data_IF_737064037314
#
_entry.id   IF_737064037314
#
_cell.length_a   1.000
_cell.length_b   1.000
_cell.length_c   1.000
_cell.angle_alpha   90.00
_cell.angle_beta   90.00
_cell.angle_gamma   90.00
#
_symmetry.space_group_name_H-M   'P 1'
#
loop_
_entity.id
_entity.type
_entity.pdbx_description
1 polymer ?
#
# COMPACT_ATOMS: atom_id res chain seq x y z
N UNK A 1 -19.77 12.65 10.94
CA UNK A 1 -18.67 12.17 12.50
C UNK A 1 -17.19 12.33 11.63
N UNK A 2 -17.01 12.18 10.41
CA UNK A 2 -15.92 12.67 9.67
C UNK A 2 -14.97 13.40 10.36
N UNK A 3 -15.76 14.73 10.12
CA UNK A 3 -15.95 16.31 10.04
C UNK A 3 -15.43 16.38 11.58
N UNK A 4 -16.07 15.76 12.58
CA UNK A 4 -16.01 15.75 13.99
C UNK A 4 -14.57 15.61 14.37
N UNK A 5 -14.14 14.26 13.93
CA UNK A 5 -12.89 13.97 14.51
C UNK A 5 -11.49 14.60 13.61
N UNK A 6 -11.76 15.24 12.19
CA UNK A 6 -11.29 16.22 12.22
C UNK A 6 -10.62 17.79 12.97
N UNK A 7 -12.12 17.61 13.01
CA UNK A 7 -11.98 19.18 14.22
C UNK A 7 -11.53 18.82 15.38
N UNK A 8 -11.61 18.25 15.92
CA UNK A 8 -10.87 17.36 17.40
C UNK A 8 -9.43 17.67 17.28
N UNK A 9 -9.24 16.82 15.58
CA UNK A 9 -7.16 16.76 15.78
C UNK A 9 -7.02 18.35 15.49
N UNK A 10 -7.81 19.28 14.89
CA UNK A 10 -7.23 20.68 14.37
C UNK A 10 -7.27 21.10 15.90
N UNK A 11 -8.16 21.32 17.45
CA UNK A 11 -8.39 21.85 18.09
C UNK A 11 -6.81 21.64 18.98
N UNK A 12 -6.24 19.80 18.55
CA UNK A 12 -5.21 19.61 19.52
C UNK A 12 -3.54 20.04 18.68
N UNK A 13 -3.85 20.42 17.38
CA UNK A 13 -2.51 20.97 16.67
C UNK A 13 -3.50 21.56 15.41
N UNK A 14 -2.89 22.91 15.03
CA UNK A 14 -2.89 23.21 13.81
C UNK A 14 -2.86 22.47 12.78
N UNK A 15 -1.54 21.48 12.42
CA UNK A 15 -1.24 20.56 11.40
C UNK A 15 -1.31 19.56 12.19
N UNK A 16 -1.60 18.28 11.50
CA UNK A 16 -1.74 17.22 11.88
C UNK A 16 -1.21 15.85 10.66
N UNK A 17 -0.13 14.90 11.45
CA UNK A 17 -0.20 13.82 10.38
C UNK A 17 -1.60 12.83 10.99
N UNK A 18 -2.01 11.89 9.58
CA UNK A 18 -2.83 10.58 9.35
C UNK A 18 -2.05 9.49 9.18
N UNK A 19 -1.42 8.45 9.84
CA UNK A 19 -1.28 7.19 9.71
C UNK A 19 -2.36 6.43 9.44
N UNK A 20 -2.05 5.55 8.54
CA UNK A 20 -2.89 4.09 7.99
C UNK A 20 -1.97 2.94 8.45
N UNK A 21 -1.95 2.19 9.63
CA UNK A 21 -1.50 1.50 10.38
C UNK A 21 -2.26 -0.07 9.72
N UNK A 22 -1.56 -0.42 8.62
CA UNK A 22 -2.51 -1.78 8.00
C UNK A 22 -1.05 -3.08 9.46
N UNK A 23 -1.40 -2.96 9.97
CA UNK A 23 -0.74 -3.95 10.87
C UNK A 23 -2.01 -5.16 11.95
N UNK A 24 -3.01 -5.26 11.33
CA UNK A 24 -3.88 -6.39 11.56
C UNK A 24 -3.41 -7.55 11.73
N UNK A 25 -3.82 -8.86 11.89
CA UNK A 25 -3.21 -10.35 12.14
C UNK A 25 -3.95 -11.16 10.55
N UNK A 26 -5.09 -10.32 10.03
CA UNK A 26 -5.18 -10.90 8.77
C UNK A 26 -3.74 -9.96 7.55
N UNK A 27 -3.72 -9.14 8.15
CA UNK A 27 -2.76 -8.06 6.62
C UNK A 27 -0.90 -9.11 7.25
N UNK A 28 -0.70 -9.27 8.43
CA UNK A 28 0.29 -9.52 8.45
C UNK A 28 0.26 -11.60 7.77
N UNK A 29 -0.20 -12.23 8.56
CA UNK A 29 -0.88 -13.62 8.09
C UNK A 29 -0.43 -13.78 6.47
N UNK A 30 -1.47 -12.82 5.83
CA UNK A 30 -0.97 -12.72 3.96
C UNK A 30 -0.32 -12.21 3.67
N UNK A 31 0.28 -11.41 4.19
CA UNK A 31 2.32 -10.85 3.75
C UNK A 31 2.71 -11.84 3.81
N UNK A 32 2.51 -12.72 4.74
CA UNK A 32 3.89 -13.63 5.32
C UNK A 32 4.95 -13.53 5.80
N UNK A 33 5.29 -12.47 6.01
CA UNK A 33 6.42 -12.28 6.52
C UNK A 33 6.48 -12.16 7.96
N UNK A 34 7.64 -11.96 8.93
CA UNK A 34 7.60 -12.30 10.14
C UNK A 34 8.75 -11.15 10.70
N UNK A 35 7.79 -11.19 11.87
CA UNK A 35 8.31 -9.21 12.72
C UNK A 35 9.04 -9.73 14.15
N UNK A 36 9.54 -10.63 14.35
CA UNK A 36 10.54 -11.07 15.40
C UNK A 36 9.71 -11.85 17.15
N UNK A 37 8.69 -11.84 16.85
CA UNK A 37 7.26 -12.22 18.00
C UNK A 37 7.78 -13.82 17.73
N UNK A 38 8.73 -14.65 17.26
CA UNK A 38 8.97 -16.21 18.49
C UNK A 38 8.22 -16.93 17.42
N UNK A 39 7.88 -17.85 18.55
CA UNK A 39 6.94 -18.98 18.07
C UNK A 39 5.41 -18.65 18.56
N UNK A 40 5.58 -17.67 18.87
CA UNK A 40 3.94 -17.17 19.54
C UNK A 40 3.21 -16.37 18.22
N UNK A 41 4.30 -15.28 17.79
CA UNK A 41 3.66 -15.27 16.23
C UNK A 41 2.93 -16.10 14.95
N UNK A 42 4.45 -17.08 15.38
CA UNK A 42 4.09 -17.82 14.15
C UNK A 42 3.34 -19.09 14.01
N UNK A 43 2.83 -19.14 15.13
CA UNK A 43 1.87 -20.17 15.66
C UNK A 43 0.71 -19.50 15.28
N UNK A 44 0.19 -18.30 15.93
CA UNK A 44 -1.29 -17.11 15.77
C UNK A 44 -1.24 -16.67 14.10
N UNK A 45 -0.19 -16.12 13.59
CA UNK A 45 -0.25 -15.91 11.89
C UNK A 45 -0.07 -16.84 11.16
N UNK A 46 0.15 -18.43 11.56
CA UNK A 46 0.38 -19.22 11.24
C UNK A 46 -1.24 -20.21 10.71
N UNK A 47 -1.78 -19.95 11.74
CA UNK A 47 -2.74 -20.76 12.06
C UNK A 47 -4.43 -19.80 10.98
N UNK A 48 -3.75 -18.26 10.87
CA UNK A 48 -4.82 -17.47 10.19
C UNK A 48 -4.35 -17.55 8.79
N UNK A 49 -3.14 -18.00 8.20
CA UNK A 49 -2.65 -18.09 6.90
C UNK A 49 -3.69 -19.48 6.33
N UNK A 50 -3.83 -20.53 7.19
CA UNK A 50 -4.24 -21.87 6.53
C UNK A 50 -5.85 -21.30 5.59
N UNK A 51 -6.35 -19.92 5.42
CA UNK A 51 -7.19 -19.41 4.70
C UNK A 51 -6.70 -19.40 3.61
N UNK A 52 -5.94 -18.96 3.39
CA UNK A 52 -5.37 -18.60 2.01
C UNK A 52 -4.72 -20.10 1.35
N UNK A 53 -5.28 -20.88 0.23
CA UNK A 53 -4.99 -21.96 0.03
C UNK A 53 -3.60 -21.61 -1.34
N UNK A 54 -2.25 -22.28 -1.21
CA UNK A 54 -1.55 -22.04 -1.90
C UNK A 54 -0.58 -20.78 -1.53
N UNK A 55 -0.76 -19.69 -0.50
CA UNK A 55 0.35 -19.19 -0.09
C UNK A 55 1.40 -20.00 0.79
N UNK A 56 2.60 -19.77 -0.29
CA UNK A 56 3.89 -20.45 0.28
C UNK A 56 4.99 -19.11 0.20
N UNK A 57 4.64 -18.76 1.89
CA UNK A 57 5.58 -16.84 1.64
C UNK A 57 6.50 -17.59 1.90
N UNK A 58 8.01 -16.85 1.39
CA UNK A 58 9.33 -16.60 2.71
C UNK A 58 9.54 -15.78 2.97
N UNK A 59 9.23 -15.44 4.46
CA UNK A 59 9.13 -13.96 5.32
C UNK A 59 10.47 -13.09 4.72
N UNK A 60 11.44 -14.02 4.76
CA UNK A 60 12.59 -12.77 4.68
C UNK A 60 12.70 -12.17 2.80
N UNK A 61 12.49 -12.80 1.85
CA UNK A 61 12.13 -12.82 0.73
C UNK A 61 11.07 -11.37 0.71
N UNK A 62 10.05 -12.02 0.86
CA UNK A 62 8.94 -10.56 0.88
C UNK A 62 9.42 -9.35 1.73
N UNK A 63 10.08 -9.54 3.16
CA UNK A 63 10.73 -8.82 3.55
C UNK A 63 11.85 -7.51 2.84
N UNK A 64 12.76 -8.24 2.29
CA UNK A 64 13.76 -7.74 1.16
C UNK A 64 13.21 -6.98 -0.13
N UNK A 65 11.73 -7.28 -0.31
CA UNK A 65 11.53 -7.07 -1.58
C UNK A 65 10.03 -5.85 -1.22
N UNK A 66 10.40 -5.46 -0.33
CA UNK A 66 9.20 -4.41 0.15
C UNK A 66 7.76 -4.81 0.40
N UNK A 67 7.24 -6.22 0.16
CA UNK A 67 5.79 -6.48 0.38
C UNK A 67 5.66 -6.49 1.96
N UNK A 68 6.12 -6.61 2.79
CA UNK A 68 5.66 -6.54 4.25
C UNK A 68 5.34 -4.94 4.71
N UNK A 69 4.39 -4.92 5.21
CA UNK A 69 3.81 -3.92 5.83
C UNK A 69 5.09 -3.30 7.07
N UNK A 70 5.71 -1.78 7.03
CA UNK A 70 6.11 -1.24 7.80
C UNK A 70 5.99 -1.86 9.56
N UNK A 71 6.63 -2.00 10.15
CA UNK A 71 6.31 -1.79 11.69
C UNK A 71 5.88 -0.46 12.25
N UNK A 72 5.06 -0.17 13.28
CA UNK A 72 5.34 0.92 13.89
C UNK A 72 6.40 1.86 14.37
N UNK A 73 7.43 0.78 15.06
CA UNK A 73 8.98 1.12 15.01
C UNK A 73 9.31 2.05 14.17
N UNK A 74 9.36 1.00 12.91
CA UNK A 74 10.24 1.37 11.32
C UNK A 74 9.59 2.48 10.69
N UNK A 75 7.75 2.66 10.81
CA UNK A 75 7.05 3.76 10.53
C UNK A 75 7.76 5.28 11.20
N UNK A 76 7.67 4.96 12.67
CA UNK A 76 7.93 6.06 13.56
C UNK A 76 9.88 6.65 13.12
N UNK A 77 10.77 5.01 13.05
CA UNK A 77 11.89 5.90 12.80
C UNK A 77 12.34 6.41 11.45
N UNK A 78 10.86 6.03 9.85
CA UNK A 78 11.00 6.42 8.84
C UNK A 78 10.54 8.69 8.99
N UNK A 79 9.25 8.25 9.99
CA UNK A 79 9.01 9.66 9.66
C UNK A 79 10.06 10.84 10.86
N UNK A 80 11.04 10.50 11.83
CA UNK A 80 11.31 10.42 12.44
C UNK A 80 12.81 10.96 11.17
N UNK A 81 13.32 10.42 10.72
CA UNK A 81 14.55 10.82 9.60
C UNK A 81 13.99 11.61 8.81
N UNK A 82 12.87 11.50 8.00
CA UNK A 82 12.28 12.63 7.55
C UNK A 82 12.15 14.32 7.66
N UNK A 83 12.07 13.98 9.34
CA UNK A 83 12.48 15.60 9.92
C UNK A 83 10.73 16.00 10.72
N UNK A 84 10.44 14.71 10.92
CA UNK A 84 8.80 15.18 11.84
C UNK A 84 8.89 15.40 13.53
N UNK A 85 8.77 15.82 13.76
CA UNK A 85 9.20 16.90 15.26
C UNK A 85 8.20 15.83 16.35
N UNK A 86 9.03 15.22 17.21
CA UNK A 86 8.52 14.43 18.41
C UNK A 86 7.02 15.31 18.98
N UNK A 87 6.60 16.22 19.11
CA UNK A 87 5.60 16.94 19.85
C UNK A 87 4.59 17.05 18.41
N UNK A 88 4.47 16.46 17.22
CA UNK A 88 3.32 16.29 15.95
C UNK A 88 2.38 15.52 16.12
N UNK A 89 1.31 15.62 16.23
CA UNK A 89 -0.09 15.13 16.85
C UNK A 89 -0.43 13.85 15.53
N UNK A 90 -0.26 12.67 15.67
CA UNK A 90 -0.50 11.91 15.03
C UNK A 90 -1.84 10.85 15.10
N UNK A 91 -2.85 10.91 14.20
CA UNK A 91 -3.87 9.83 13.94
C UNK A 91 -3.71 8.79 13.28
N UNK A 92 -4.04 7.95 13.95
CA UNK A 92 -3.29 6.49 13.58
C UNK A 92 -5.14 5.77 13.42
N UNK A 93 -5.34 5.74 12.53
CA UNK A 93 -6.08 5.13 11.36
C UNK A 93 -5.52 3.25 11.50
N UNK A 94 -6.71 2.44 11.78
CA UNK A 94 -5.95 1.05 11.68
C UNK A 94 -7.46 0.73 12.51
N UNK A 95 -7.28 -1.40 11.95
CA UNK A 95 -8.14 -1.79 12.77
C UNK A 95 -7.71 -2.60 13.89
N UNK A 96 -7.63 -3.36 14.63
CA UNK A 96 -6.89 -4.03 15.70
C UNK A 96 -5.72 -4.39 15.14
N UNK A 97 -4.40 -3.50 16.21
CA UNK A 97 -3.59 -4.09 15.55
C UNK A 97 -2.85 -5.19 16.63
N UNK A 98 -2.11 -6.12 15.82
CA UNK A 98 -1.59 -7.11 16.28
C UNK A 98 -0.33 -6.93 17.46
N UNK A 99 -0.75 -7.70 18.42
CA UNK A 99 0.15 -7.20 20.04
C UNK A 99 -0.51 -6.07 20.65
N UNK A 100 -1.38 -5.33 20.02
CA UNK A 100 -1.78 -4.24 20.50
C UNK A 100 -0.80 -3.17 20.74
N UNK A 101 -1.65 -2.61 22.15
CA UNK A 101 -0.45 -1.35 22.40
C UNK A 101 1.55 -1.58 22.94
N UNK A 102 1.80 -3.00 23.28
CA UNK A 102 2.78 -3.35 23.30
C UNK A 102 3.79 -2.98 21.59
N UNK A 103 2.74 -3.30 20.55
CA UNK A 103 3.45 -3.08 19.23
C UNK A 103 3.67 -1.67 18.84
N UNK A 104 2.62 -1.21 19.52
CA UNK A 104 2.34 0.54 19.59
C UNK A 104 3.59 1.35 20.48
N UNK A 105 3.82 0.68 21.13
CA UNK A 105 4.89 1.03 22.19
C UNK A 105 6.46 2.42 21.49
N UNK A 106 6.97 1.74 20.68
CA UNK A 106 7.94 2.45 19.94
C UNK A 106 7.72 2.95 19.12
N UNK A 107 6.29 3.27 18.61
CA UNK A 107 6.07 4.69 18.06
C UNK A 107 5.69 5.72 19.34
N UNK A 108 4.96 5.16 20.05
CA UNK A 108 4.47 6.23 20.82
C UNK A 108 5.43 6.56 21.46
N UNK A 109 6.89 6.24 21.99
CA UNK A 109 7.61 6.68 22.36
C UNK A 109 8.68 7.49 21.63
N UNK A 110 8.42 7.41 20.08
CA UNK A 110 9.33 8.18 19.40
C UNK A 110 8.04 9.82 18.96
N UNK A 111 6.89 9.56 18.98
CA UNK A 111 5.56 9.87 19.21
C UNK A 111 4.80 10.11 19.90
N UNK A 112 4.84 10.84 21.23
CA UNK A 112 3.62 10.67 22.53
C UNK A 112 2.23 11.37 21.99
N UNK A 113 2.37 12.01 20.88
CA UNK A 113 0.89 12.30 20.61
C UNK A 113 0.10 11.56 19.87
N UNK A 114 0.42 10.46 19.87
CA UNK A 114 -0.70 9.41 19.30
C UNK A 114 -2.46 9.63 19.43
N UNK A 115 -3.69 9.74 18.43
CA UNK A 115 -4.88 9.91 18.69
C UNK A 115 -5.01 8.93 17.78
N UNK A 116 -6.32 7.79 17.99
CA UNK A 116 -7.41 7.14 17.23
C UNK A 116 -8.40 7.81 17.43
N UNK A 117 -9.60 7.19 16.07
CA UNK A 117 -11.14 7.35 16.81
C UNK A 117 -11.24 7.45 18.09
N UNK A 118 -11.07 6.16 18.49
CA UNK A 118 -11.75 5.78 19.83
C UNK A 118 -11.13 7.11 21.07
N UNK A 119 -9.72 7.57 21.03
CA UNK A 119 -9.21 8.21 21.86
C UNK A 119 -10.07 9.43 21.95
N UNK A 120 -10.23 10.40 20.87
CA UNK A 120 -10.79 11.48 20.46
C UNK A 120 -12.39 11.63 20.09
N UNK A 121 -13.22 10.02 20.38
CA UNK A 121 -14.58 10.29 20.26
C UNK A 121 -15.74 9.52 21.64
N UNK A 122 -16.43 9.21 21.77
CA UNK A 122 -16.84 8.52 22.83
C UNK A 122 -17.66 7.22 22.27
N UNK A 123 -17.71 6.39 22.84
CA UNK A 123 -18.13 4.95 22.76
C UNK A 123 -19.48 5.14 22.15
N UNK A 124 -20.49 5.77 22.42
CA UNK A 124 -21.59 6.58 22.16
C UNK A 124 -21.96 7.33 20.77
N UNK A 125 -20.63 8.11 20.25
CA UNK A 125 -20.96 8.46 19.14
C UNK A 125 -20.27 7.80 17.99
N UNK A 126 -19.49 6.29 18.29
CA UNK A 126 -18.81 5.81 17.56
C UNK A 126 -19.81 4.55 17.20
N UNK A 127 -20.94 3.91 18.60
CA UNK A 127 -21.80 2.99 18.49
C UNK A 127 -22.72 2.99 16.72
N UNK A 128 -23.32 4.03 15.96
CA UNK A 128 -23.93 3.88 14.87
C UNK A 128 -22.64 3.65 13.83
N UNK A 129 -21.71 3.25 13.68
CA UNK A 129 -20.60 2.93 12.87
C UNK A 129 -19.67 1.77 13.16
N UNK A 130 -19.83 1.35 14.69
CA UNK A 130 -18.99 0.16 14.96
C UNK A 130 -19.57 -1.25 14.51
N UNK A 131 -20.68 -1.25 14.04
CA UNK A 131 -21.68 -3.13 13.52
C UNK A 131 -20.94 -3.39 12.16
N UNK A 132 -20.19 -2.45 11.70
CA UNK A 132 -19.94 -2.62 9.91
C UNK A 132 -18.77 -1.98 10.16
N UNK A 133 -17.28 -3.02 9.70
CA UNK A 133 -15.93 -2.55 9.76
C UNK A 133 -15.60 -1.59 8.29
N UNK A 134 -16.31 -1.47 7.66
CA UNK A 134 -16.19 -0.58 6.02
C UNK A 134 -16.84 0.76 6.22
N UNK A 135 -17.92 1.02 7.56
CA UNK A 135 -18.12 2.21 8.11
C UNK A 135 -16.93 3.28 9.33
N UNK A 136 -16.34 2.04 10.11
CA UNK A 136 -15.26 2.53 10.89
C UNK A 136 -14.08 3.00 10.09
N UNK A 137 -14.17 2.30 8.70
CA UNK A 137 -12.56 2.59 8.07
C UNK A 137 -13.56 3.82 7.16
N UNK A 138 -14.49 4.53 6.98
CA UNK A 138 -14.49 5.39 6.34
C UNK A 138 -14.20 6.18 6.79
N UNK A 139 -14.69 6.34 8.17
CA UNK A 139 -14.36 7.74 9.42
C UNK A 139 -13.15 7.58 9.36
N UNK A 140 -11.67 6.73 9.22
CA UNK A 140 -10.27 6.89 9.10
C UNK A 140 -10.41 7.39 8.12
N UNK A 141 -10.79 7.42 6.78
CA UNK A 141 -10.38 7.73 5.32
C UNK A 141 -10.88 9.20 5.48
N UNK A 142 -11.92 9.49 5.72
CA UNK A 142 -12.21 11.23 5.76
C UNK A 142 -10.90 11.96 6.60
N UNK A 143 -10.36 11.48 7.56
CA UNK A 143 -9.58 11.86 8.62
C UNK A 143 -8.05 12.01 8.05
N UNK A 144 -7.71 10.76 7.25
CA UNK A 144 -6.59 10.59 6.47
C UNK A 144 -6.68 11.70 4.88
N UNK A 145 -7.56 11.70 4.56
CA UNK A 145 -7.62 12.86 3.19
C UNK A 145 -7.58 14.36 3.70
N UNK A 146 -8.18 14.62 4.79
CA UNK A 146 -7.84 15.73 5.64
C UNK A 146 -6.91 16.12 6.37
N UNK A 147 -6.04 15.33 6.79
CA UNK A 147 -4.55 15.48 7.12
C UNK A 147 -3.68 16.23 6.46
N UNK A 148 -2.49 16.73 7.09
CA UNK A 148 -1.48 17.57 6.35
C UNK A 148 -0.70 17.03 5.63
N UNK A 149 -0.25 15.74 6.26
CA UNK A 149 0.31 14.62 5.21
C UNK A 149 -0.38 13.41 5.94
N UNK A 150 -0.40 12.49 4.90
CA UNK A 150 -1.03 11.13 5.25
C UNK A 150 0.27 10.57 4.98
N UNK A 151 0.46 9.13 5.71
CA UNK A 151 1.36 8.36 5.54
C UNK A 151 0.84 6.97 5.57
N UNK A 152 1.31 5.70 4.97
CA UNK A 152 0.87 4.21 5.19
C UNK A 152 2.02 3.89 5.56
N UNK A 153 1.96 2.62 6.19
CA UNK A 153 3.20 1.44 6.80
C UNK A 153 2.98 0.48 5.21
N UNK A 154 1.99 0.02 4.53
CA UNK A 154 1.92 -0.52 3.23
C UNK A 154 0.91 0.33 2.16
N UNK A 155 1.38 -0.38 0.89
CA UNK A 155 0.57 0.24 -0.25
C UNK A 155 -0.60 -0.81 -0.70
N UNK A 156 -1.67 -0.14 0.29
CA UNK A 156 -2.49 -1.42 0.00
C UNK A 156 -3.64 -0.33 -0.57
N UNK A 157 -4.74 -1.11 -1.01
CA UNK A 157 -6.25 -0.28 -1.41
C UNK A 157 -6.17 1.11 -1.25
N UNK A 158 -6.88 1.68 0.45
CA UNK A 158 -7.14 3.00 0.79
C UNK A 158 -5.60 3.86 0.82
N UNK A 159 -4.33 3.64 0.80
CA UNK A 159 -3.71 4.15 0.90
C UNK A 159 -3.22 4.62 -1.09
N UNK A 160 -3.81 3.15 -1.95
CA UNK A 160 -3.82 4.06 -3.56
C UNK A 160 -5.19 5.09 -3.72
N UNK A 161 -6.07 4.64 -3.23
CA UNK A 161 -7.40 5.73 -3.13
C UNK A 161 -6.75 6.92 -2.79
N UNK A 162 -6.01 6.87 -1.95
CA UNK A 162 -6.07 8.29 -0.86
C UNK A 162 -5.35 9.03 -1.32
N UNK A 163 -4.11 8.54 -2.09
CA UNK A 163 -2.56 9.16 -2.89
C UNK A 163 -3.58 9.70 -4.07
N UNK A 164 -4.19 9.53 -4.73
CA UNK A 164 -4.75 9.38 -6.05
C UNK A 164 -5.97 10.90 -5.59
N UNK A 165 -6.86 10.50 -4.52
CA UNK A 165 -7.21 11.53 -4.38
C UNK A 165 -6.76 12.71 -3.54
N UNK A 166 -5.47 12.82 -2.79
CA UNK A 166 -4.96 13.96 -2.21
C UNK A 166 -3.80 14.83 -3.35
N UNK A 167 -3.86 13.94 -4.31
CA UNK A 167 -2.94 14.60 -5.40
C UNK A 167 -4.05 15.02 -6.35
N UNK A 168 -4.97 15.19 -6.78
CA UNK A 168 -6.10 15.11 -7.52
C UNK A 168 -7.39 16.45 -7.02
N UNK A 169 -7.54 16.39 -5.52
CA UNK A 169 -8.30 17.70 -5.27
C UNK A 169 -7.92 18.45 -3.94
N UNK A 170 -6.60 19.37 -4.18
CA UNK A 170 -5.86 20.13 -3.93
C UNK A 170 -4.39 18.90 -3.16
N UNK A 171 -3.37 19.05 -3.55
CA UNK A 171 -2.28 18.22 -3.40
C UNK A 171 -1.92 18.56 -2.20
N UNK A 172 -1.69 17.51 -1.19
CA UNK A 172 -1.54 17.17 0.13
C UNK A 172 -0.56 16.02 -0.03
N UNK A 173 0.45 16.29 1.10
CA UNK A 173 1.78 15.65 1.13
C UNK A 173 1.20 13.84 1.49
N UNK A 174 1.58 12.98 0.93
CA UNK A 174 1.34 11.13 0.56
C UNK A 174 2.27 10.84 0.88
N UNK A 175 2.91 10.02 2.09
CA UNK A 175 4.08 9.12 2.54
C UNK A 175 3.88 7.57 2.10
N UNK A 176 4.09 7.28 0.87
CA UNK A 176 4.36 5.69 0.95
C UNK A 176 5.42 5.44 1.33
N UNK A 177 6.10 4.29 2.01
CA UNK A 177 7.52 3.86 2.32
C UNK A 177 7.64 2.81 1.17
N UNK A 178 8.80 3.53 0.87
CA UNK A 178 9.88 2.63 -0.02
C UNK A 178 10.38 1.16 0.70
N UNK A 179 9.74 0.63 1.03
CA UNK A 179 9.97 -0.82 1.93
C UNK A 179 11.39 -1.40 1.48
N UNK A 180 11.37 -1.44 0.22
CA UNK A 180 12.70 -2.60 -0.40
C UNK A 180 13.85 -1.74 -0.10
N UNK A 181 14.23 -0.35 -0.08
CA UNK A 181 15.00 0.33 0.39
C UNK A 181 15.08 0.76 1.59
N UNK A 182 14.13 0.75 2.00
CA UNK A 182 14.04 1.37 3.66
C UNK A 182 14.66 0.25 4.28
N UNK A 183 14.18 -1.34 4.29
CA UNK A 183 14.28 -2.58 4.97
C UNK A 183 16.04 -2.67 4.73
N UNK A 184 16.86 -2.68 4.13
CA UNK A 184 18.20 -2.75 4.49
C UNK A 184 19.18 -1.70 5.54
N UNK A 185 18.34 -0.40 5.69
CA UNK A 185 18.40 0.95 6.52
C UNK A 185 18.34 1.05 7.92
N UNK A 186 16.98 0.14 7.94
CA UNK A 186 16.45 -0.38 9.66
C UNK A 186 17.32 -1.40 10.03
N UNK A 187 17.39 -2.58 9.53
CA UNK A 187 18.35 -3.62 9.57
C UNK A 187 19.91 -3.09 10.05
N UNK A 188 20.54 -2.04 9.45
CA UNK A 188 21.85 -1.82 9.55
C UNK A 188 22.06 -0.70 10.29
N UNK A 189 20.82 -0.26 10.91
CA UNK A 189 20.45 1.46 12.05
C UNK A 189 21.47 1.08 13.17
N UNK A 190 21.91 0.08 13.96
CA UNK A 190 23.04 0.23 14.94
C UNK A 190 24.52 0.81 14.69
N UNK A 191 24.72 0.30 12.90
CA UNK A 191 25.94 0.41 12.32
C UNK A 191 25.88 1.99 12.10
N UNK A 192 25.12 2.66 12.14
CA UNK A 192 25.38 4.50 11.69
C UNK A 192 24.77 5.21 12.51
N UNK A 193 25.33 5.80 12.46
CA UNK A 193 24.82 7.12 12.75
C UNK A 193 23.34 7.90 12.52
N UNK A 194 23.03 8.92 13.14
CA UNK A 194 21.63 9.24 13.22
C UNK A 194 21.50 10.07 11.67
N UNK A 195 22.41 10.90 11.83
CA UNK A 195 22.70 11.85 10.41
C UNK A 195 23.13 10.81 9.09
N UNK A 196 24.08 10.08 9.36
CA UNK A 196 24.06 9.43 8.41
C UNK A 196 22.63 8.07 7.70
N UNK A 197 21.58 7.64 9.01
CA UNK A 197 20.44 7.18 8.88
C UNK A 197 19.61 8.22 8.13
N UNK A 198 19.73 9.31 8.64
CA UNK A 198 18.50 10.33 8.14
C UNK A 198 18.84 10.77 6.55
N UNK A 199 19.35 10.90 6.36
CA UNK A 199 20.43 11.02 5.38
C UNK A 199 19.92 10.10 4.14
N UNK A 200 20.75 8.69 4.56
CA UNK A 200 20.11 7.66 3.50
C UNK A 200 18.64 7.82 3.58
N UNK A 201 17.55 7.68 4.74
CA UNK A 201 16.36 7.42 4.70
C UNK A 201 15.47 8.92 3.24
N UNK A 202 16.17 10.26 3.28
CA UNK A 202 15.63 11.02 2.83
C UNK A 202 16.02 10.69 1.07
N UNK A 203 16.80 10.06 1.14
CA UNK A 203 17.54 9.89 -0.34
C UNK A 203 16.38 8.83 -0.92
N UNK A 204 16.29 7.61 -0.31
CA UNK A 204 15.30 6.89 -0.70
C UNK A 204 14.08 6.68 -1.04
N UNK A 205 13.60 7.78 -0.01
CA UNK A 205 11.99 7.76 0.12
C UNK A 205 11.58 9.48 -1.43
N UNK A 206 12.96 9.41 -1.69
CA UNK A 206 12.42 10.57 -3.29
C UNK A 206 11.80 9.96 -3.75
N UNK A 207 10.55 10.72 -4.32
CA UNK A 207 9.55 9.78 -5.18
C UNK A 207 8.88 8.92 -4.80
N UNK A 208 8.46 9.05 -3.67
CA UNK A 208 7.59 8.34 -2.75
C UNK A 208 6.84 8.94 -1.58
N UNK A 209 6.85 10.74 -1.70
CA UNK A 209 6.66 11.27 -0.86
C UNK A 209 5.31 12.25 -1.49
N UNK A 210 4.47 11.42 -2.61
CA UNK A 210 3.41 12.05 -3.15
C UNK A 210 3.73 13.29 -4.00
N UNK A 211 4.84 13.45 -5.16
CA UNK A 211 4.81 14.32 -6.02
C UNK A 211 3.83 14.44 -7.13
N UNK A 212 3.45 15.19 -7.54
CA UNK A 212 2.34 15.31 -8.43
C UNK A 212 2.67 14.74 -9.90
N UNK A 213 4.06 14.77 -10.22
CA UNK A 213 4.37 13.55 -11.01
C UNK A 213 5.35 12.59 -10.79
N UNK A 214 4.72 11.67 -9.67
CA UNK A 214 5.80 11.03 -8.88
C UNK A 214 5.95 9.64 -9.71
N UNK A 215 4.40 9.19 -10.60
CA UNK A 215 5.00 8.25 -11.95
C UNK A 215 4.97 8.89 -13.25
N UNK A 216 5.63 8.28 -13.97
CA UNK A 216 5.59 8.47 -15.73
C UNK A 216 3.93 8.38 -16.07
N UNK A 217 3.31 9.42 -16.89
CA UNK A 217 2.52 9.34 -17.60
C UNK A 217 2.11 7.63 -18.29
N UNK A 218 1.18 6.90 -18.17
CA UNK A 218 0.93 6.03 -18.40
C UNK A 218 1.16 4.48 -17.40
N UNK A 219 2.11 4.63 -16.86
CA UNK A 219 2.20 3.72 -15.71
C UNK A 219 1.65 4.30 -14.41
N UNK A 220 0.80 2.92 -13.49
CA UNK A 220 0.28 2.47 -12.60
C UNK A 220 -1.24 2.76 -12.32
N UNK A 221 -2.01 2.56 -11.57
CA UNK A 221 -3.29 2.54 -11.62
C UNK A 221 -3.86 4.23 -11.36
N UNK A 222 -5.18 4.31 -12.27
CA UNK A 222 -5.78 5.45 -12.55
C UNK A 222 -6.27 5.96 -11.05
N UNK A 223 -6.48 5.04 -9.82
CA UNK A 223 -6.70 5.31 -8.85
C UNK A 223 -6.37 5.95 -7.84
N UNK A 224 -4.64 5.91 -8.14
CA UNK A 224 -3.64 6.00 -7.54
C UNK A 224 -2.74 7.55 -7.80
N UNK A 225 -2.73 7.19 -9.60
CA UNK A 225 -2.26 8.30 -10.44
C UNK A 225 -3.05 8.83 -11.22
N UNK A 226 -4.48 9.74 -11.26
CA UNK A 226 -5.31 10.38 -11.73
C UNK A 226 -4.49 11.19 -12.56
N UNK A 227 -4.82 11.32 -13.75
CA UNK A 227 -4.19 12.18 -14.83
C UNK A 227 -4.03 13.96 -14.82
N UNK A 228 -3.52 14.05 -14.67
CA UNK A 228 -3.46 15.67 -14.20
C UNK A 228 -3.92 16.66 -14.89
N UNK A 229 -4.16 16.14 -16.68
CA UNK A 229 -4.99 16.75 -17.29
C UNK A 229 -5.70 15.95 -18.41
N UNK A 230 -7.03 15.82 -17.57
CA UNK A 230 -8.15 15.51 -18.55
C UNK A 230 -8.86 16.87 -18.87
N UNK A 231 -8.13 18.43 -18.82
CA UNK A 231 -8.71 19.07 -19.06
C UNK A 231 -7.75 20.01 -20.82
N UNK A 232 -6.41 19.02 -20.91
CA UNK A 232 -5.90 19.73 -22.02
C UNK A 232 -6.63 19.38 -23.81
N UNK A 233 -7.32 19.97 -23.76
CA UNK A 233 -7.48 19.79 -25.48
C UNK A 233 -6.07 19.81 -25.90
N UNK A 234 -6.01 18.50 -26.65
CA UNK A 234 -4.95 17.81 -27.19
C UNK A 234 -4.58 19.08 -28.37
N UNK A 235 -4.23 19.67 -28.75
CA UNK A 235 -4.10 20.68 -29.82
C UNK A 235 -3.49 19.67 -30.95
N UNK A 236 -4.51 19.58 -31.94
CA UNK A 236 -4.66 18.53 -32.70
C UNK A 236 -3.34 18.42 -33.78
N UNK A 237 -1.95 18.51 -33.37
CA UNK A 237 -0.63 17.74 -33.79
C UNK A 237 -0.11 16.52 -33.41
N UNK A 238 -1.25 15.81 -32.70
CA UNK A 238 -0.57 14.40 -32.77
C UNK A 238 -0.76 13.20 -33.41
N UNK A 239 -2.14 13.74 -34.04
CA UNK A 239 -2.59 13.08 -34.90
C UNK A 239 -2.30 13.00 -36.18
N UNK A 240 -1.33 14.03 -36.74
CA UNK A 240 -0.95 13.90 -37.72
C UNK A 240 0.24 13.69 -38.18
N UNK A 241 0.98 12.71 -37.36
CA UNK A 241 2.48 11.85 -37.75
C UNK A 241 1.72 10.39 -37.81
N UNK A 242 0.77 9.89 -37.24
CA UNK A 242 0.23 8.60 -37.62
C UNK A 242 -0.33 8.36 -38.85
N UNK A 243 -0.85 9.48 -39.70
CA UNK A 243 -1.36 9.08 -40.99
C UNK A 243 -0.88 9.33 -42.26
N UNK A 244 0.47 9.19 -42.25
CA UNK A 244 1.30 9.18 -43.43
C UNK A 244 2.56 7.78 -43.58
N UNK A 245 1.72 6.69 -43.05
CA UNK A 245 2.84 5.61 -43.28
C UNK A 245 1.70 4.45 -43.83
N UNK A 246 0.28 4.36 -44.52
CA UNK A 246 -0.58 3.70 -44.22
C UNK A 246 -1.18 3.59 -45.75
N UNK A 247 -1.13 4.58 -46.41
CA UNK A 247 -1.58 4.57 -47.82
C UNK A 247 -0.46 3.69 -48.85
N UNK A 248 -0.61 2.70 -48.73
CA UNK A 248 -0.25 1.91 -49.78
C UNK A 248 -0.11 0.05 -50.30
N UNK A 249 -1.43 -0.49 -50.47
CA UNK A 249 -1.39 -1.55 -50.55
C UNK A 249 -2.84 -2.13 -51.35
N UNK A 250 -3.36 -1.37 -52.23
CA UNK A 250 -4.55 -1.64 -53.30
C UNK A 250 -5.81 -2.81 -52.58
N UNK A 251 -6.70 -2.20 -53.15
CA UNK A 251 -7.97 -3.14 -53.64
C UNK A 251 -7.98 -4.42 -53.81
N UNK A 252 -9.18 -5.32 -53.71
CA UNK A 252 -10.49 -5.44 -54.70
C UNK A 252 -11.15 -6.66 -53.88
N UNK A 253 -12.25 -6.44 -54.35
CA UNK A 253 -13.46 -7.67 -54.47
C UNK A 253 -14.28 -7.75 -53.30
N UNK A 254 -15.46 -7.13 -53.21
CA UNK A 254 -17.17 -7.56 -52.73
C UNK A 254 -17.14 -8.92 -51.96
N UNK A 255 -18.70 -8.38 -51.39
CA UNK A 255 -20.03 -8.89 -51.03
C UNK A 255 -20.11 -10.34 -50.32
N UNK A 256 -20.34 -10.14 -48.65
CA UNK A 256 -22.02 -10.97 -48.49
C UNK A 256 -21.73 -11.30 -46.62
N UNK A 257 -23.09 -10.41 -46.74
CA UNK A 257 -23.73 -10.95 -45.66
C UNK A 257 -23.70 -11.60 -43.64
N UNK A 258 -24.29 -10.99 -42.82
CA UNK A 258 -24.73 -11.51 -41.37
C UNK A 258 -23.89 -11.83 -40.44
N UNK A 259 -24.38 -10.79 -39.42
CA UNK A 259 -23.83 -12.14 -37.87
C UNK A 259 -23.52 -10.64 -37.12
N UNK A 260 -24.94 -10.60 -36.31
CA UNK A 260 -23.75 -9.59 -34.90
C UNK A 260 -23.43 -10.26 -33.78
N UNK A 261 -22.59 -10.51 -33.67
CA UNK A 261 -21.78 -11.30 -32.46
C UNK A 261 -21.37 -10.07 -31.27
N UNK A 262 -21.18 -10.31 -30.16
CA UNK A 262 -20.92 -9.40 -29.03
C UNK A 262 -19.66 -9.60 -28.84
N UNK A 263 -18.42 -8.26 -28.70
CA UNK A 263 -17.33 -8.29 -28.19
C UNK A 263 -17.01 -8.66 -26.75
N UNK A 264 -16.48 -9.67 -26.43
CA UNK A 264 -15.83 -10.68 -25.46
C UNK A 264 -14.91 -9.48 -24.76
N UNK A 265 -15.33 -9.84 -23.30
CA UNK A 265 -14.40 -8.98 -22.52
C UNK A 265 -13.14 -9.71 -22.12
N UNK A 266 -11.67 -8.88 -22.17
CA UNK A 266 -10.59 -9.23 -21.78
C UNK A 266 -10.81 -9.66 -20.28
N UNK A 267 -10.66 -10.57 -19.87
CA UNK A 267 -9.96 -11.44 -18.43
C UNK A 267 -8.73 -10.21 -18.33
N UNK A 268 -8.23 -10.14 -17.19
CA UNK A 268 -7.26 -9.68 -16.77
C UNK A 268 -6.89 -10.05 -15.79
N UNK A 269 -5.89 -10.93 -15.85
CA UNK A 269 -5.09 -11.57 -14.66
C UNK A 269 -4.33 -10.45 -14.08
N UNK A 270 -4.30 -10.57 -12.99
CA UNK A 270 -3.34 -9.36 -12.19
C UNK A 270 -1.65 -10.69 -11.94
N UNK A 271 -1.08 -10.28 -12.80
CA UNK A 271 0.27 -10.60 -12.53
C UNK A 271 1.17 -9.51 -12.78
N UNK A 272 1.45 -8.55 -11.63
CA UNK A 272 2.64 -7.75 -11.49
C UNK A 272 3.93 -8.63 -11.58
N UNK A 273 4.52 -8.99 -12.95
CA UNK A 273 5.88 -9.36 -13.09
C UNK A 273 6.76 -7.77 -12.73
N UNK A 274 7.60 -8.32 -11.98
CA UNK A 274 8.44 -7.23 -11.26
C UNK A 274 9.52 -6.97 -12.06
N UNK A 275 9.54 -6.17 -12.47
CA UNK A 275 11.03 -5.80 -13.55
C UNK A 275 12.31 -6.21 -12.71
N UNK A 276 13.30 -6.28 -13.48
CA UNK A 276 14.45 -6.49 -13.40
C UNK A 276 15.79 -5.56 -13.22
N UNK A 277 16.22 -5.43 -12.42
CA UNK A 277 17.40 -3.97 -12.22
C UNK A 277 18.25 -4.98 -12.89
N UNK A 278 19.55 -4.39 -14.32
CA UNK A 278 20.50 -4.42 -14.51
C UNK A 278 21.33 -4.16 -13.50
N UNK A 279 22.26 -5.50 -13.37
CA UNK A 279 23.44 -5.08 -12.66
C UNK A 279 24.13 -6.76 -13.15
N UNK A 280 25.18 -6.88 -13.60
CA UNK A 280 26.17 -7.66 -14.59
C UNK A 280 26.76 -8.42 -12.65
N UNK A 281 26.93 -9.65 -13.20
CA UNK A 281 28.14 -10.87 -13.00
C UNK A 281 28.99 -11.48 -11.72
N UNK A 282 29.21 -12.36 -10.85
CA UNK A 282 29.41 -13.14 -10.39
C UNK A 282 28.92 -14.84 -10.21
N UNK A 283 29.77 -15.92 -10.76
CA UNK A 283 29.04 -16.93 -10.85
C UNK A 283 28.90 -17.63 -9.57
N UNK A 284 28.30 -18.94 -8.66
CA UNK A 284 28.50 -20.08 -8.17
C UNK A 284 27.90 -20.42 -7.90
N UNK A 285 28.09 -22.30 -8.93
CA UNK A 285 27.58 -23.51 -8.99
C UNK A 285 25.99 -24.03 -8.48
N UNK A 286 25.95 -25.18 -9.18
CA UNK A 286 24.53 -25.84 -9.07
C UNK A 286 24.68 -26.84 -8.28
N UNK A 287 23.40 -27.09 -7.37
CA UNK A 287 23.72 -28.47 -6.22
C UNK A 287 21.79 -28.58 -6.94
N UNK A 288 21.46 -29.82 -7.46
CA UNK A 288 19.66 -30.38 -7.80
C UNK A 288 19.72 -31.49 -6.45
N UNK A 289 18.37 -31.25 -6.01
CA UNK A 289 17.55 -32.32 -5.14
C UNK A 289 16.13 -32.49 -5.48
N UNK A 290 15.57 -33.11 -6.27
CA UNK A 290 14.52 -33.97 -6.29
C UNK A 290 13.22 -33.79 -5.60
N UNK A 291 12.21 -33.50 -6.25
CA UNK A 291 10.68 -33.55 -5.63
C UNK A 291 9.98 -35.14 -5.15
N UNK A 292 9.28 -35.25 -4.42
CA UNK A 292 7.91 -36.04 -4.15
C UNK A 292 6.90 -35.54 -3.60
N UNK A 293 5.85 -35.61 -4.97
CA UNK A 293 4.06 -35.70 -4.39
C UNK A 293 3.34 -36.71 -3.47
N UNK A 294 2.83 -36.22 -2.79
CA UNK A 294 1.60 -37.33 -2.35
C UNK A 294 0.43 -36.17 -2.76
N UNK A 295 -0.83 -36.63 -3.15
CA UNK A 295 -2.12 -36.41 -3.42
C UNK A 295 -2.57 -36.65 -2.11
N UNK A 296 -3.64 -35.44 -1.17
CA UNK A 296 -4.85 -36.27 -1.12
C UNK A 296 -6.11 -35.24 -1.37
N UNK A 297 -7.07 -35.60 -1.63
CA UNK A 297 -8.17 -35.11 -1.66
C UNK A 297 -9.43 -35.02 -0.47
N UNK A 298 -9.68 -33.90 -0.44
CA UNK A 298 -11.43 -34.04 0.53
C UNK A 298 -11.64 -33.20 0.01
N UNK A 299 -13.02 -33.07 -0.23
CA UNK A 299 -14.45 -32.34 -0.70
C UNK A 299 -14.90 -31.94 0.35
N UNK A 300 -16.28 -30.56 0.15
CA UNK A 300 -17.08 -30.04 0.57
C UNK A 300 -16.60 -28.62 1.06
N UNK A 301 -17.23 -27.40 0.69
CA UNK A 301 -18.41 -26.95 1.36
C UNK A 301 -18.43 -25.72 0.60
N UNK A 302 -19.25 -24.80 -0.06
CA UNK A 302 -19.16 -23.92 -0.58
C UNK A 302 -20.14 -22.87 0.14
N UNK A 303 -19.39 -21.75 0.84
CA UNK A 303 -20.34 -21.09 1.54
C UNK A 303 -19.06 -19.64 1.60
N UNK A 304 -18.04 -19.01 0.90
CA UNK A 304 -17.33 -18.12 1.29
C UNK A 304 -16.73 -17.62 0.03
N UNK A 305 -17.23 -17.09 -0.74
CA UNK A 305 -17.19 -16.19 -2.12
C UNK A 305 -17.82 -14.55 -1.78
N UNK A 306 -17.49 -14.06 -0.80
CA UNK A 306 -17.91 -12.60 -0.35
C UNK A 306 -17.52 -12.24 0.45
N UNK A 307 -16.35 -11.78 1.03
CA UNK A 307 -15.14 -11.31 1.18
C UNK A 307 -13.60 -10.75 0.73
N UNK A 308 -13.68 -10.56 -0.49
CA UNK A 308 -12.54 -9.74 -0.95
C UNK A 308 -13.20 -8.75 -1.97
N UNK A 309 -14.23 -8.04 -1.78
CA UNK A 309 -14.76 -6.83 -2.08
C UNK A 309 -15.11 -5.74 -1.47
N UNK A 310 -14.28 -5.28 -0.74
CA UNK A 310 -14.89 -3.88 0.30
C UNK A 310 -13.07 -3.55 1.29
#
# INVERSE_FOLDING_TARGET
MGEKLIQRMRERSMYFIALHLRFEPDMLAFSGCYYGGGEKERRELGAIRKRWKGLHPNPEKGRRQGRCPLTPEEVGLMLRALGYRKDVHIYVASGEIYGGARTLAPLKALFPNLHTKETISSKEELAPFSKYSSRMAALDFIVCDESDAFVANNNGNMAKILAGRRRYFGHKRTIRPNAKRLYPLFLNRGNMSWDAFSSKVHMVQKGFMGEPKELRPGRGEFHENPSTCICERTDGKAVARAKSQDDQVLNSVADQGKGIGEPAVPNHTDEEAGEPDDDEDVPADKEVVDAEMVDDVLAGDPELEQILSD
#
